data_IF_433962953424
#
_entry.id   IF_433962953424
#
_cell.length_a   1.000
_cell.length_b   1.000
_cell.length_c   1.000
_cell.angle_alpha   90.00
_cell.angle_beta   90.00
_cell.angle_gamma   90.00
#
_symmetry.space_group_name_H-M   'P 1'
#
loop_
_entity.id
_entity.type
_entity.pdbx_description
1 polymer ?
#
# COMPACT_ATOMS: atom_id res chain seq x y z
N UNK A 1 25.38 22.35 -23.63
CA UNK A 1 25.18 21.88 -21.47
C UNK A 1 24.21 20.43 -21.88
N UNK A 2 25.19 19.86 -20.88
CA UNK A 2 24.78 18.77 -20.40
C UNK A 2 23.62 19.23 -19.73
N UNK A 3 22.00 18.81 -19.47
CA UNK A 3 21.35 18.88 -18.40
C UNK A 3 21.73 18.40 -17.41
N UNK A 4 22.23 18.66 -15.97
CA UNK A 4 22.43 18.14 -15.00
C UNK A 4 21.19 17.00 -14.74
N UNK A 5 21.50 16.00 -14.46
CA UNK A 5 20.61 14.70 -14.20
C UNK A 5 20.36 14.95 -12.47
N UNK A 6 19.49 15.74 -12.33
CA UNK A 6 19.16 15.75 -11.08
C UNK A 6 18.67 14.71 -10.33
N UNK A 7 18.78 13.62 -9.95
CA UNK A 7 18.46 12.46 -9.34
C UNK A 7 16.39 12.75 -8.44
N UNK A 8 15.92 12.62 -8.71
CA UNK A 8 14.70 12.95 -8.51
C UNK A 8 14.53 12.44 -7.02
N UNK A 9 14.44 12.53 -5.96
CA UNK A 9 14.35 11.93 -4.53
C UNK A 9 13.25 11.21 -4.71
N UNK A 10 14.08 9.75 -4.88
CA UNK A 10 13.71 8.34 -4.83
C UNK A 10 12.08 8.28 -4.10
N UNK A 11 12.33 9.00 -2.53
CA UNK A 11 11.52 8.92 -1.53
C UNK A 11 9.95 9.61 -1.91
N UNK A 12 8.94 9.05 -2.17
CA UNK A 12 7.57 9.12 -2.85
C UNK A 12 7.20 10.10 -1.48
N UNK A 13 6.61 11.13 -1.76
CA UNK A 13 5.96 12.21 -0.80
C UNK A 13 4.01 11.43 -1.10
N UNK A 14 3.98 10.83 -0.06
CA UNK A 14 2.80 9.91 -0.53
C UNK A 14 1.28 10.36 0.20
N UNK A 15 1.83 11.42 1.02
CA UNK A 15 0.83 12.27 1.94
C UNK A 15 0.71 13.85 1.35
N UNK A 16 1.66 14.06 0.47
CA UNK A 16 1.39 15.31 -0.80
C UNK A 16 0.94 15.02 -2.11
N UNK A 17 0.49 16.10 -2.70
CA UNK A 17 0.14 15.60 -4.04
C UNK A 17 0.92 14.94 -4.98
N UNK A 18 2.15 15.15 -4.98
CA UNK A 18 3.42 14.06 -5.77
C UNK A 18 3.03 12.99 -5.51
N UNK A 19 2.30 11.80 -5.61
CA UNK A 19 1.91 10.53 -5.92
C UNK A 19 2.16 10.48 -7.34
N UNK A 20 1.30 12.20 -8.18
CA UNK A 20 1.32 12.38 -9.19
C UNK A 20 1.71 12.16 -10.80
N UNK A 21 3.41 12.11 -9.91
CA UNK A 21 4.50 12.13 -11.13
C UNK A 21 5.04 10.46 -11.21
N UNK A 22 5.07 10.47 -10.20
CA UNK A 22 5.13 8.30 -9.91
C UNK A 22 3.95 7.53 -10.85
N UNK A 23 2.86 8.03 -10.38
CA UNK A 23 1.89 7.58 -11.62
C UNK A 23 2.03 7.67 -12.75
N UNK A 24 2.50 8.90 -13.27
CA UNK A 24 2.81 9.11 -14.65
C UNK A 24 3.38 8.33 -15.40
N UNK A 25 5.03 8.50 -14.63
CA UNK A 25 6.19 6.86 -14.37
C UNK A 25 5.52 6.08 -14.58
N UNK A 26 4.61 5.48 -13.87
CA UNK A 26 4.17 4.23 -13.50
C UNK A 26 3.98 3.70 -15.04
N UNK A 27 2.30 4.74 -15.50
CA UNK A 27 1.83 5.00 -16.96
C UNK A 27 2.54 5.01 -18.29
N UNK A 28 3.69 6.01 -18.25
CA UNK A 28 3.73 6.13 -19.43
C UNK A 28 5.14 5.93 -19.34
N UNK A 29 6.20 5.66 -18.73
CA UNK A 29 7.76 6.00 -18.41
C UNK A 29 8.62 4.78 -18.78
N UNK A 30 9.77 5.13 -18.67
CA UNK A 30 10.61 3.87 -19.39
C UNK A 30 10.78 2.63 -18.76
N UNK A 31 11.30 1.46 -19.48
CA UNK A 31 11.48 0.04 -18.36
C UNK A 31 12.49 0.80 -16.99
N UNK A 32 13.33 1.23 -17.49
CA UNK A 32 13.84 1.50 -16.03
C UNK A 32 13.20 2.40 -15.11
N UNK A 33 12.82 3.46 -15.85
CA UNK A 33 12.13 4.38 -14.68
C UNK A 33 11.41 3.83 -13.43
N UNK A 34 10.36 2.86 -14.73
CA UNK A 34 8.96 2.43 -14.21
C UNK A 34 9.60 1.25 -12.46
N UNK A 35 10.94 0.34 -13.02
CA UNK A 35 11.91 -0.61 -12.36
C UNK A 35 12.04 0.23 -10.58
N UNK A 36 12.71 1.55 -10.85
CA UNK A 36 13.16 2.71 -10.12
C UNK A 36 11.54 2.79 -9.53
N UNK A 37 10.99 3.25 -9.80
CA UNK A 37 9.31 3.63 -8.95
C UNK A 37 9.08 2.20 -8.04
N UNK A 38 9.28 1.27 -9.00
CA UNK A 38 8.12 0.03 -8.42
C UNK A 38 9.06 -0.34 -6.97
N UNK A 39 10.67 -0.35 -7.35
CA UNK A 39 11.31 -0.72 -5.97
C UNK A 39 10.60 0.45 -4.96
N UNK A 40 11.26 1.68 -5.34
CA UNK A 40 10.60 2.41 -4.26
C UNK A 40 9.51 2.69 -3.57
N UNK A 41 8.26 1.68 -4.15
CA UNK A 41 6.64 1.74 -3.65
C UNK A 41 7.07 0.58 -2.55
N UNK A 42 7.86 -0.51 -3.01
CA UNK A 42 8.01 -1.88 -2.49
C UNK A 42 8.89 -1.31 -0.70
N UNK A 43 10.16 -0.12 -0.98
CA UNK A 43 10.75 0.02 0.29
C UNK A 43 9.31 1.01 1.16
N UNK A 44 8.67 1.76 0.40
CA UNK A 44 7.41 2.37 1.06
C UNK A 44 6.77 1.97 1.72
N UNK A 45 6.27 0.82 1.23
CA UNK A 45 4.95 -0.04 1.47
C UNK A 45 4.79 -0.07 2.96
N UNK A 46 4.95 -0.30 3.65
CA UNK A 46 4.31 0.34 5.35
C UNK A 46 4.09 1.45 5.80
N UNK A 47 4.48 2.86 4.95
CA UNK A 47 4.09 3.97 5.06
C UNK A 47 3.42 4.57 4.21
N UNK A 48 3.02 3.45 2.69
CA UNK A 48 2.10 3.86 1.93
C UNK A 48 0.79 2.77 2.82
N UNK A 49 1.20 1.87 3.62
CA UNK A 49 -0.07 1.05 4.07
C UNK A 49 -1.15 2.09 5.06
N UNK A 50 0.22 2.54 5.73
CA UNK A 50 -0.17 3.29 7.30
C UNK A 50 -1.09 4.74 6.57
N UNK A 51 -0.50 5.32 5.71
CA UNK A 51 -1.52 6.47 5.15
C UNK A 51 -2.75 6.03 4.36
N UNK A 52 -2.53 5.11 4.12
CA UNK A 52 -4.10 4.24 3.14
C UNK A 52 -5.18 3.73 3.89
N UNK A 53 -4.96 3.50 5.26
CA UNK A 53 -5.37 2.75 6.30
C UNK A 53 -6.09 4.38 6.97
N UNK A 54 -5.16 5.42 6.98
CA UNK A 54 -5.31 6.56 8.08
C UNK A 54 -5.89 7.55 6.98
N UNK A 55 -5.85 7.49 5.53
CA UNK A 55 -6.72 8.97 5.00
C UNK A 55 -8.18 8.74 4.92
N UNK A 56 -8.71 9.74 5.45
CA UNK A 56 -10.39 10.10 4.53
C UNK A 56 -10.69 11.03 3.26
N UNK A 57 -9.43 10.96 2.44
CA UNK A 57 -9.86 11.38 1.35
C UNK A 57 -10.03 10.59 0.17
N UNK A 58 -11.32 9.86 0.06
CA UNK A 58 -11.82 9.13 -1.07
C UNK A 58 -11.06 8.67 -2.37
N UNK A 59 -10.98 9.49 -2.78
CA UNK A 59 -10.06 9.58 -4.44
C UNK A 59 -8.91 9.39 -4.02
N UNK A 60 -8.06 9.91 -2.92
CA UNK A 60 -6.66 9.69 -2.77
C UNK A 60 -6.26 7.94 -2.40
N UNK A 61 -6.92 7.92 -1.16
CA UNK A 61 -6.68 6.39 -0.79
C UNK A 61 -6.38 5.12 -1.82
N UNK A 62 -7.94 5.35 -2.86
CA UNK A 62 -8.07 4.77 -3.78
C UNK A 62 -7.06 4.97 -4.97
N UNK A 63 -6.55 5.97 -5.36
CA UNK A 63 -5.35 5.97 -6.03
C UNK A 63 -3.87 5.09 -5.44
N UNK A 64 -3.88 5.21 -4.48
CA UNK A 64 -3.00 4.45 -3.86
C UNK A 64 -3.25 3.12 -3.79
N UNK A 65 -4.31 2.42 -3.41
CA UNK A 65 -5.15 1.42 -3.27
C UNK A 65 -5.06 0.65 -4.77
N UNK A 66 -5.58 1.31 -6.16
CA UNK A 66 -5.18 1.15 -7.23
C UNK A 66 -4.33 0.65 -8.09
N UNK A 67 -3.49 1.58 -7.72
CA UNK A 67 -2.05 2.06 -8.37
C UNK A 67 -0.54 1.44 -7.86
N UNK A 68 -0.89 1.28 -6.61
CA UNK A 68 0.54 1.25 -5.35
C UNK A 68 0.32 -0.50 -4.47
N UNK A 69 -0.54 -0.05 -3.89
CA UNK A 69 -1.34 -1.68 -3.32
C UNK A 69 -0.78 -2.31 -3.61
N UNK A 70 -3.10 -3.00 -4.63
CA UNK A 70 -3.01 -3.83 -5.45
C UNK A 70 -1.77 -4.70 -6.26
N UNK A 71 -0.75 -3.95 -7.09
CA UNK A 71 0.06 -4.93 -7.69
C UNK A 71 1.10 -4.93 -7.05
N UNK A 72 1.92 -4.24 -6.08
CA UNK A 72 3.10 -4.32 -5.57
C UNK A 72 2.97 -4.50 -3.63
N UNK A 73 2.13 -4.68 -3.21
CA UNK A 73 1.97 -5.19 -1.96
C UNK A 73 2.14 -6.90 -2.18
N UNK A 74 3.65 -7.16 -1.76
CA UNK A 74 3.80 -8.50 -2.02
C UNK A 74 4.11 -9.19 -0.84
N UNK A 75 4.69 -8.75 0.50
CA UNK A 75 5.25 -9.59 1.63
C UNK A 75 4.25 -9.29 2.56
N UNK A 76 3.45 -10.28 3.23
CA UNK A 76 2.18 -10.16 3.98
C UNK A 76 2.70 -10.14 5.41
N UNK A 77 4.26 -10.32 5.69
CA UNK A 77 4.78 -9.26 7.02
C UNK A 77 4.74 -8.58 6.80
N UNK A 78 4.74 -7.35 5.84
CA UNK A 78 4.69 -5.77 6.13
C UNK A 78 3.37 -5.51 6.03
N UNK A 79 2.33 -6.38 5.84
CA UNK A 79 1.03 -6.32 6.49
C UNK A 79 0.74 -6.11 7.86
N UNK A 80 1.32 -7.63 8.17
CA UNK A 80 0.99 -8.06 9.56
C UNK A 80 1.76 -7.42 10.56
N UNK A 81 2.83 -6.90 10.02
CA UNK A 81 3.38 -5.28 10.89
C UNK A 81 2.88 -4.14 10.93
N UNK A 82 2.16 -3.64 10.14
CA UNK A 82 1.16 -2.56 10.20
C UNK A 82 -0.24 -2.70 10.46
N UNK A 83 -0.71 -3.73 10.19
CA UNK A 83 -2.10 -4.10 11.28
C UNK A 83 -1.93 -4.35 12.55
N UNK A 84 -0.37 -4.79 13.01
CA UNK A 84 -0.53 -4.54 14.76
C UNK A 84 0.17 -3.20 15.48
N UNK A 85 0.40 -1.97 14.61
CA UNK A 85 0.20 -1.06 14.57
C UNK A 85 -0.74 0.26 15.20
N UNK A 86 -0.76 0.69 15.39
CA UNK A 86 -1.81 1.80 15.89
C UNK A 86 -2.81 2.31 14.79
N UNK A 87 -2.46 1.90 13.51
CA UNK A 87 -3.41 2.77 12.41
C UNK A 87 -4.72 2.11 12.49
N UNK A 88 -5.01 0.88 13.05
CA UNK A 88 -6.20 0.05 12.87
C UNK A 88 -6.80 0.66 14.80
N UNK A 89 -7.66 1.90 15.08
CA UNK A 89 -8.18 2.06 16.15
C UNK A 89 -10.01 1.26 16.14
N UNK A 90 -10.05 1.12 17.12
CA UNK A 90 -11.04 0.02 17.67
C UNK A 90 -12.33 1.09 17.54
N UNK A 91 -12.14 2.06 17.01
CA UNK A 91 -13.36 3.39 17.06
C UNK A 91 -13.78 3.41 15.32
N UNK A 92 -12.73 2.56 14.59
CA UNK A 92 -13.39 2.59 13.16
C UNK A 92 -14.61 1.50 12.67
N UNK A 93 -15.27 1.01 13.73
CA UNK A 93 -16.60 -0.12 13.56
C UNK A 93 -15.83 -1.18 12.80
N UNK A 94 -16.48 -2.18 13.40
CA UNK A 94 -16.29 -3.32 12.96
C UNK A 94 -15.15 -3.67 12.82
N UNK A 95 -14.37 -3.54 14.02
CA UNK A 95 -12.61 -3.99 13.88
C UNK A 95 -13.25 -5.53 14.71
N UNK A 96 -12.31 -6.67 14.12
CA UNK A 96 -12.04 -8.10 14.13
C UNK A 96 -10.91 -7.85 14.68
N UNK A 97 -9.83 -9.49 15.08
CA UNK A 97 -8.74 -9.85 14.86
C UNK A 97 -8.67 -10.90 14.67
N UNK A 98 -7.26 -11.13 13.78
CA UNK A 98 -7.03 -12.52 13.77
C UNK A 98 -6.45 -13.79 14.56
N UNK A 99 -6.15 -14.73 14.34
CA UNK A 99 -5.23 -16.01 15.07
C UNK A 99 -3.94 -15.48 15.86
N UNK A 100 -3.61 -14.28 15.14
CA UNK A 100 -1.76 -13.61 15.85
C UNK A 100 -2.36 -12.33 16.74
N UNK A 101 -3.74 -11.92 16.49
CA UNK A 101 -4.17 -10.93 17.11
C UNK A 101 -3.91 -9.68 16.86
N UNK A 102 -3.76 -9.84 15.32
CA UNK A 102 -3.83 -8.43 14.56
C UNK A 102 -5.21 -8.26 14.23
N UNK A 103 -5.19 -7.08 14.28
CA UNK A 103 -6.25 -5.89 14.03
C UNK A 103 -6.89 -5.39 12.69
N UNK A 104 -8.34 -5.92 12.35
CA UNK A 104 -8.54 -5.43 10.75
C UNK A 104 -10.13 -5.03 11.24
N UNK A 105 -10.40 -3.89 9.71
CA UNK A 105 -12.07 -3.87 9.99
C UNK A 105 -12.44 -4.41 8.11
N UNK A 106 -13.40 -4.67 8.27
CA UNK A 106 -14.23 -5.13 7.38
C UNK A 106 -13.94 -4.80 6.12
N UNK A 107 -14.04 -3.54 5.91
CA UNK A 107 -13.53 -2.80 4.33
C UNK A 107 -12.40 -3.11 3.94
N UNK A 108 -11.40 -2.81 4.95
CA UNK A 108 -10.27 -3.33 4.68
C UNK A 108 -9.79 -4.51 4.10
N UNK A 109 -10.33 -5.64 5.06
CA UNK A 109 -10.74 -6.93 4.84
C UNK A 109 -10.83 -6.76 2.73
N UNK A 110 -11.89 -6.28 2.67
CA UNK A 110 -12.53 -6.59 1.29
C UNK A 110 -11.32 -5.98 0.40
N UNK A 111 -10.72 -4.34 0.57
CA UNK A 111 -9.66 -4.47 0.18
C UNK A 111 -8.78 -5.44 -0.42
N UNK A 112 -8.38 -5.73 0.57
CA UNK A 112 -6.88 -6.73 0.55
C UNK A 112 -6.96 -7.72 -0.10
N UNK A 113 -8.85 -8.47 -0.17
CA UNK A 113 -9.00 -9.27 -0.88
C UNK A 113 -8.26 -9.36 -2.60
N UNK A 114 -8.59 -8.23 -3.22
CA UNK A 114 -7.79 -7.77 -4.55
C UNK A 114 -6.21 -7.86 -4.72
N UNK A 115 -5.43 -7.49 -3.57
CA UNK A 115 -4.26 -7.67 -3.59
C UNK A 115 -3.87 -8.82 -4.86
N UNK A 116 -2.48 -8.72 -5.95
CA UNK A 116 -2.11 -9.60 -7.00
C UNK A 116 -1.37 -10.86 -6.44
N UNK A 117 -0.88 -10.70 -5.03
CA UNK A 117 -0.03 -11.81 -4.62
C UNK A 117 -1.16 -13.00 -4.33
N UNK A 118 -0.63 -13.77 -4.88
CA UNK A 118 -1.56 -15.12 -4.01
C UNK A 118 -1.40 -15.34 -2.69
N UNK A 119 0.26 -15.11 -2.79
CA UNK A 119 0.45 -15.73 -1.10
C UNK A 119 -0.06 -14.35 0.24
N UNK A 120 -1.00 -13.25 -0.33
CA UNK A 120 -1.33 -12.54 0.72
C UNK A 120 -3.33 -13.06 0.65
N UNK A 121 -3.71 -13.59 -0.56
CA UNK A 121 -4.88 -14.33 -0.07
C UNK A 121 -4.88 -15.50 0.99
N UNK A 122 -3.45 -16.13 0.58
CA UNK A 122 -3.07 -17.14 1.64
C UNK A 122 -3.10 -16.70 3.31
N UNK A 123 -2.68 -15.89 3.01
CA UNK A 123 -2.26 -15.14 4.44
C UNK A 123 -3.81 -14.43 4.91
N UNK A 124 -3.97 -14.17 4.61
CA UNK A 124 -5.78 -13.49 4.40
C UNK A 124 -6.59 -14.34 5.04
N UNK A 125 -6.59 -15.44 4.04
CA UNK A 125 -7.39 -16.45 4.67
C UNK A 125 -7.22 -17.47 5.59
N UNK A 126 -5.53 -17.86 6.27
CA UNK A 126 -5.51 -18.08 7.00
C UNK A 126 -5.05 -17.76 8.49
N UNK A 127 -4.91 -15.89 8.64
CA UNK A 127 -5.43 -15.46 9.69
C UNK A 127 -6.65 -14.76 9.84
N UNK A 128 -7.30 -14.63 9.26
CA UNK A 128 -8.78 -14.03 9.78
C UNK A 128 -9.86 -15.01 9.10
N UNK A 129 -9.33 -15.73 8.41
CA UNK A 129 -10.27 -16.72 8.44
C UNK A 129 -12.03 -16.79 7.92
N UNK A 130 -12.08 -15.17 7.14
CA UNK A 130 -13.54 -15.06 6.89
C UNK A 130 -13.50 -15.35 5.31
N UNK A 131 -15.01 -15.74 5.02
CA UNK A 131 -15.34 -15.84 3.35
C UNK A 131 -15.89 -14.31 3.06
#
# INVERSE_FOLDING_TARGET
>A
MTKEYVPISPKLDIANQNTMDALKILDEGGVEEKVTIINEIKVQMIDILNHFIGCTWGAHYMTLFNKMIIPYLDDPKVLQFVLKGPVINDNKGNVFRGKSGTKMYEELYFYLKRVEAERFKDFLSSEFNRA
#
